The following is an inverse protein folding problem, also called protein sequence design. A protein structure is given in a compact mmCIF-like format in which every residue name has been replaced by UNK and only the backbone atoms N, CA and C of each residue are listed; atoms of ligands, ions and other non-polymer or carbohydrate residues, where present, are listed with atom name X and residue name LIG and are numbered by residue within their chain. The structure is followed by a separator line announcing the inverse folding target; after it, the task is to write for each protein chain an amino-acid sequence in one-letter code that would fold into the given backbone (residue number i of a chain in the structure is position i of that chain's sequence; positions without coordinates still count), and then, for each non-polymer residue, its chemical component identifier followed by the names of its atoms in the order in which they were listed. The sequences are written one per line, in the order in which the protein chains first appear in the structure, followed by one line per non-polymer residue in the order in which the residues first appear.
data_IF_641469346810
#
_entry.id   IF_641469346810
#
_cell.length_a   1.000
_cell.length_b   1.000
_cell.length_c   1.000
_cell.angle_alpha   90.00
_cell.angle_beta   90.00
_cell.angle_gamma   90.00
#
_symmetry.space_group_name_H-M   'P 1'
#
loop_
_entity.id
_entity.type
_entity.pdbx_description
1 polymer ?
#
# COMPACT_ATOMS: atom_id res chain seq x y z
N UNK A 1 3.57 16.28 -3.95
CA UNK A 1 4.21 15.33 -4.37
C UNK A 1 6.16 15.28 -4.71
N UNK A 2 6.60 13.75 -4.63
CA UNK A 2 7.57 13.62 -4.83
C UNK A 2 8.36 12.94 -5.50
N UNK A 3 9.19 13.46 -6.29
CA UNK A 3 10.06 12.71 -7.46
C UNK A 3 11.31 12.19 -7.34
N UNK A 4 11.50 10.93 -7.48
CA UNK A 4 13.17 10.06 -7.49
C UNK A 4 13.30 9.92 -8.48
N UNK A 5 14.66 10.14 -8.84
CA UNK A 5 15.14 9.96 -10.24
C UNK A 5 16.56 9.41 -9.76
N UNK A 6 16.81 8.60 -11.43
CA UNK A 6 17.82 7.94 -11.43
C UNK A 6 18.23 8.35 -13.16
N UNK A 7 19.66 7.57 -13.80
CA UNK A 7 19.76 7.30 -15.22
C UNK A 7 18.31 6.94 -15.92
N UNK A 8 17.37 5.68 -15.21
CA UNK A 8 17.11 4.52 -15.81
C UNK A 8 15.34 4.92 -16.07
N UNK A 9 14.97 5.53 -14.37
CA UNK A 9 13.97 5.75 -14.00
C UNK A 9 13.15 6.77 -13.61
N UNK A 10 12.28 7.19 -13.88
CA UNK A 10 11.47 8.14 -12.87
C UNK A 10 10.22 7.72 -11.78
N UNK A 11 10.40 7.88 -10.94
CA UNK A 11 9.23 7.68 -10.01
C UNK A 11 8.50 9.45 -9.28
N UNK A 12 7.09 8.75 -9.20
CA UNK A 12 6.20 9.75 -8.74
C UNK A 12 5.29 9.53 -7.60
N UNK A 13 5.43 9.89 -6.37
CA UNK A 13 4.60 9.77 -4.88
C UNK A 13 3.78 11.02 -4.72
N UNK A 14 2.55 10.31 -4.22
CA UNK A 14 1.94 11.55 -3.84
C UNK A 14 2.07 11.81 -2.45
N UNK A 15 2.14 13.19 -1.85
CA UNK A 15 2.19 13.02 0.06
C UNK A 15 1.22 12.25 0.38
N UNK A 16 -0.62 12.55 -0.36
CA UNK A 16 -1.49 12.19 0.34
C UNK A 16 -1.69 10.52 -0.17
N UNK A 17 -1.66 9.55 0.85
CA UNK A 17 -1.61 8.55 1.30
C UNK A 17 -0.34 7.54 0.72
N UNK A 18 0.69 8.63 1.09
CA UNK A 18 2.22 8.15 0.75
C UNK A 18 2.35 7.16 -0.50
N UNK A 19 1.17 7.88 -1.77
CA UNK A 19 0.71 6.46 -3.07
C UNK A 19 2.15 6.79 -4.24
N UNK A 20 2.26 5.43 -4.56
CA UNK A 20 3.29 5.35 -5.41
C UNK A 20 1.94 5.67 -6.98
N UNK A 21 2.59 6.77 -7.81
CA UNK A 21 1.40 7.27 -9.03
C UNK A 21 2.35 7.03 -10.20
N UNK A 22 3.40 6.98 -10.24
CA UNK A 22 4.22 6.82 -11.55
C UNK A 22 5.33 5.75 -10.88
N UNK A 23 5.87 4.77 -11.92
CA UNK A 23 7.36 4.19 -12.01
C UNK A 23 7.65 3.99 -13.73
N UNK A 24 8.48 4.91 -14.30
CA UNK A 24 8.48 5.24 -16.01
C UNK A 24 9.67 4.93 -15.79
N UNK A 25 10.24 3.89 -16.93
CA UNK A 25 11.39 4.12 -17.68
C UNK A 25 11.80 5.18 -18.37
N UNK A 26 12.92 5.78 -18.65
CA UNK A 26 13.61 6.72 -19.11
C UNK A 26 14.13 6.14 -20.43
N UNK A 27 14.51 5.16 -20.39
CA UNK A 27 15.13 4.32 -22.14
C UNK A 27 13.37 4.14 -23.35
N UNK A 28 12.39 4.24 -22.65
CA UNK A 28 11.26 3.97 -23.67
C UNK A 28 9.81 4.88 -23.16
N UNK A 29 10.06 5.25 -22.16
CA UNK A 29 8.77 5.55 -21.35
C UNK A 29 7.77 4.68 -20.87
N UNK A 30 8.51 3.66 -21.02
CA UNK A 30 7.18 2.63 -20.42
C UNK A 30 6.58 2.68 -18.62
N UNK A 31 5.50 2.94 -19.01
CA UNK A 31 4.60 3.32 -17.48
C UNK A 31 4.28 1.62 -16.86
N UNK A 32 5.11 1.42 -15.36
CA UNK A 32 4.91 0.43 -14.44
C UNK A 32 3.62 0.16 -13.97
N UNK A 33 3.53 1.36 -13.69
CA UNK A 33 2.25 1.50 -12.14
C UNK A 33 0.69 2.04 -13.42
N UNK A 34 0.03 1.42 -12.77
CA UNK A 34 -1.63 1.70 -13.51
C UNK A 34 -1.94 2.82 -13.64
N UNK A 35 -2.25 3.62 -14.20
CA UNK A 35 -2.86 5.12 -14.66
C UNK A 35 -3.60 5.33 -13.41
N UNK A 36 -4.52 4.84 -12.71
CA UNK A 36 -5.51 4.99 -12.09
C UNK A 36 -6.91 5.62 -12.78
N UNK A 37 -7.11 5.04 -13.93
CA UNK A 37 -8.21 5.41 -14.36
C UNK A 37 -9.59 5.55 -13.40
N UNK A 38 -9.84 6.09 -13.36
CA UNK A 38 -11.82 6.45 -12.84
C UNK A 38 -12.84 5.73 -12.92
N UNK A 39 -13.11 5.27 -14.46
CA UNK A 39 -13.74 4.68 -15.13
C UNK A 39 -13.08 3.29 -14.45
N UNK A 40 -12.21 2.53 -14.44
CA UNK A 40 -12.07 1.18 -13.56
C UNK A 40 -11.60 1.19 -11.92
N UNK A 41 -10.67 1.95 -11.44
CA UNK A 41 -10.09 1.46 -10.26
C UNK A 41 -8.70 3.55 -9.91
N UNK A 42 -9.43 4.21 -9.39
CA UNK A 42 -9.30 5.43 -9.47
C UNK A 42 -7.38 5.44 -8.63
N UNK A 43 -6.98 4.33 -7.85
CA UNK A 43 -5.90 4.36 -6.91
C UNK A 43 -4.59 4.18 -8.08
N UNK A 44 -3.65 4.01 -7.29
CA UNK A 44 -2.69 3.10 -8.65
C UNK A 44 -1.99 2.43 -7.63
N UNK A 45 -1.31 3.13 -6.13
CA UNK A 45 -0.41 1.86 -5.16
C UNK A 45 -0.66 2.15 -3.90
N UNK A 46 -2.06 2.30 -3.10
CA UNK A 46 -2.38 2.63 -1.79
C UNK A 46 -1.87 1.97 -0.76
N UNK A 47 -1.75 2.94 0.32
CA UNK A 47 -1.16 2.12 1.24
C UNK A 47 -1.98 1.33 1.96
N UNK A 48 -2.02 0.66 2.90
CA UNK A 48 -3.14 -0.25 3.97
C UNK A 48 -2.66 -0.33 5.20
N UNK A 49 -3.13 1.08 5.88
CA UNK A 49 -2.99 1.16 7.60
C UNK A 49 -3.85 1.80 8.09
N UNK A 50 -4.61 1.30 9.36
CA UNK A 50 -3.59 0.32 9.61
C UNK A 50 -4.54 -0.82 9.92
N UNK A 51 -5.27 -1.22 9.10
CA UNK A 51 -5.61 -2.59 8.88
C UNK A 51 -5.74 -2.67 7.45
N UNK A 52 -6.16 -4.30 7.03
CA UNK A 52 -5.55 -4.91 5.83
C UNK A 52 -7.28 -5.49 5.40
N UNK A 53 -7.84 -4.64 4.52
CA UNK A 53 -9.05 -5.69 4.22
C UNK A 53 -10.57 -4.82 5.43
N UNK A 54 -11.12 -5.10 5.65
CA UNK A 54 -12.58 -4.85 6.42
C UNK A 54 -12.78 -5.59 7.32
N UNK A 55 -13.34 -5.28 8.75
CA UNK A 55 -13.51 -5.72 9.56
C UNK A 55 -15.04 -5.90 9.65
N UNK A 56 -15.98 -6.97 10.37
CA UNK A 56 -17.59 -7.27 10.72
C UNK A 56 -17.94 -5.61 11.21
N UNK A 57 -18.99 -5.38 10.52
CA UNK A 57 -19.81 -4.23 10.96
C UNK A 57 -19.10 -3.15 10.97
N UNK A 58 -17.45 -2.78 9.92
CA UNK A 58 -16.80 -1.48 10.25
C UNK A 58 -16.30 -1.46 11.72
N UNK A 59 -16.67 -2.42 12.81
CA UNK A 59 -15.92 -1.91 13.92
C UNK A 59 -14.80 -3.17 14.57
N UNK A 60 -14.26 -2.57 15.55
CA UNK A 60 -13.31 -3.73 16.69
C UNK A 60 -13.14 -3.18 18.00
N UNK A 61 -12.86 -3.93 18.81
CA UNK A 61 -12.71 -2.99 20.52
C UNK A 61 -11.64 -3.53 21.13
N UNK A 62 -11.39 -2.43 21.56
CA UNK A 62 -10.07 -2.29 22.57
C UNK A 62 -10.78 -2.07 23.78
N UNK A 63 -10.14 -2.64 25.08
CA UNK A 63 -10.61 -2.03 26.37
C UNK A 63 -12.07 -2.12 26.96
N UNK A 64 -13.00 -2.78 26.26
CA UNK A 64 -14.45 -2.87 26.16
C UNK A 64 -14.99 -1.59 25.62
N UNK A 65 -14.22 -0.81 24.73
CA UNK A 65 -15.08 0.38 24.05
C UNK A 65 -14.52 0.08 22.35
N UNK A 66 -15.53 0.56 21.85
CA UNK A 66 -15.84 -0.03 20.06
C UNK A 66 -15.53 1.05 19.62
N UNK A 67 -14.73 0.74 18.55
CA UNK A 67 -13.75 1.69 17.58
C UNK A 67 -14.47 1.65 15.78
N UNK A 68 -14.94 2.18 15.12
CA UNK A 68 -15.38 2.15 14.09
C UNK A 68 -13.99 2.74 13.21
N UNK A 69 -13.68 1.99 11.71
CA UNK A 69 -12.74 2.24 10.66
C UNK A 69 -13.29 1.69 9.91
N UNK A 70 -13.16 1.78 8.27
CA UNK A 70 -13.37 2.22 6.74
C UNK A 70 -12.10 0.79 6.41
N UNK A 71 -12.62 0.22 5.78
CA UNK A 71 -11.94 -0.76 5.01
C UNK A 71 -10.78 -0.14 4.51
N UNK A 72 -9.41 -1.01 4.62
CA UNK A 72 -8.11 -0.40 4.49
C UNK A 72 -7.56 0.40 5.50
N UNK A 73 -8.45 1.18 6.20
CA UNK A 73 -7.94 1.65 6.85
C UNK A 73 -7.96 3.38 6.60
N UNK A 74 -7.13 4.29 6.97
CA UNK A 74 -7.04 5.46 7.09
C UNK A 74 -5.92 5.84 5.99
N UNK A 75 -4.91 5.46 6.26
CA UNK A 75 -3.14 5.57 5.40
C UNK A 75 -3.80 6.29 3.96
N UNK A 76 -3.98 5.83 3.45
CA UNK A 76 -4.40 5.99 2.15
C UNK A 76 -5.20 7.17 1.80
N UNK A 77 -6.06 7.73 2.86
CA UNK A 77 -6.53 8.66 2.70
C UNK A 77 -6.69 10.00 3.42
N UNK A 78 -5.19 9.53 3.74
CA UNK A 78 -4.41 11.29 4.61
C UNK A 78 -3.22 11.69 3.93
N UNK A 79 -2.95 12.68 4.41
CA UNK A 79 -1.87 13.50 4.05
C UNK A 79 -0.38 12.86 4.51
N UNK A 80 0.25 12.72 4.33
CA UNK A 80 1.56 12.08 4.62
C UNK A 80 2.67 13.36 5.04
N UNK A 81 3.77 13.68 6.14
CA UNK A 81 4.52 14.41 5.67
C UNK A 81 5.80 13.91 4.74
N UNK A 82 5.93 14.43 3.99
CA UNK A 82 7.48 13.98 3.06
C UNK A 82 9.00 14.83 3.41
N UNK A 83 9.73 13.98 3.21
CA UNK A 83 10.97 14.16 3.58
C UNK A 83 11.95 13.59 2.20
N UNK A 84 12.27 14.78 1.51
CA UNK A 84 13.05 14.30 0.51
C UNK A 84 14.61 13.81 0.91
N UNK A 85 15.09 12.44 1.51
CA UNK A 85 16.30 12.28 1.38
C UNK A 85 17.68 12.54 0.48
N UNK A 86 17.38 12.03 -0.71
CA UNK A 86 18.38 12.44 -2.00
C UNK A 86 17.45 12.53 -3.17
N UNK A 87 18.21 12.63 -4.36
CA UNK A 87 17.61 12.41 -5.68
C UNK A 87 17.44 10.99 -5.71
N UNK A 88 17.19 9.87 -4.95
CA UNK A 88 17.23 8.65 -5.17
C UNK A 88 15.59 8.28 -4.00
N UNK A 89 16.03 8.64 -3.03
CA UNK A 89 15.12 8.30 -1.73
C UNK A 89 14.18 9.51 -0.99
N UNK A 90 13.11 8.97 -0.71
CA UNK A 90 12.15 9.55 -0.10
C UNK A 90 11.39 9.10 1.46
N UNK A 91 11.61 9.72 2.38
CA UNK A 91 10.53 9.40 3.28
C UNK A 91 8.84 9.84 3.66
N UNK A 92 8.42 8.90 3.94
CA UNK A 92 6.28 9.26 3.77
C UNK A 92 6.04 9.55 5.71
N UNK A 93 5.80 9.92 6.49
CA UNK A 93 5.33 9.95 7.79
C UNK A 93 3.96 10.86 7.90
N UNK A 94 3.00 9.26 8.62
CA UNK A 94 1.88 9.87 9.23
C UNK A 94 2.23 9.38 10.89
N UNK A 95 1.43 10.31 11.39
CA UNK A 95 1.31 10.52 12.98
C UNK A 95 -0.18 10.62 13.42
N UNK A 96 -0.22 10.20 14.35
CA UNK A 96 -1.85 10.39 15.02
C UNK A 96 -2.74 12.13 14.76
N UNK A 97 -3.56 11.84 14.78
CA UNK A 97 -4.23 13.40 15.14
C UNK A 97 -5.28 12.96 15.71
N UNK A 98 -6.09 13.53 16.37
CA UNK A 98 -7.45 13.82 16.96
C UNK A 98 -8.25 13.25 16.13
N UNK A 99 -8.28 13.40 14.61
CA UNK A 99 -9.25 12.33 13.43
C UNK A 99 -8.69 10.93 13.79
N UNK A 100 -7.68 10.45 13.79
CA UNK A 100 -7.20 9.38 13.71
C UNK A 100 -7.49 8.55 14.83
N UNK A 101 -7.03 9.13 16.01
CA UNK A 101 -7.85 8.70 17.24
C UNK A 101 -9.06 8.31 17.49
N UNK A 102 -9.97 8.60 16.78
CA UNK A 102 -11.50 8.40 17.04
C UNK A 102 -11.77 7.17 16.42
N UNK A 103 -10.65 7.01 15.07
CA UNK A 103 -10.81 4.98 14.72
C UNK A 103 -9.64 4.62 15.22
N UNK A 104 -8.53 4.98 15.88
CA UNK A 104 -7.38 4.43 16.23
C UNK A 104 -6.74 4.70 17.73
N UNK A 105 -7.14 4.19 18.62
CA UNK A 105 -6.52 4.72 19.80
C UNK A 105 -5.03 4.89 19.79
N UNK A 106 -4.45 4.49 19.37
CA UNK A 106 -2.97 4.12 19.67
C UNK A 106 -2.28 5.54 18.78
N UNK A 107 -1.20 5.20 19.83
CA UNK A 107 0.14 6.69 19.47
C UNK A 107 0.90 5.64 18.35
N UNK A 108 1.22 6.15 17.02
CA UNK A 108 2.16 5.53 16.15
C UNK A 108 3.03 6.28 15.37
N UNK A 109 4.03 5.81 14.88
CA UNK A 109 4.59 6.84 13.46
C UNK A 109 4.30 5.59 12.80
N UNK A 110 3.98 5.77 11.07
CA UNK A 110 4.15 4.87 10.33
C UNK A 110 5.21 5.83 9.35
N UNK A 111 6.06 4.86 8.86
CA UNK A 111 6.95 5.95 7.61
C UNK A 111 6.50 5.06 6.72
N UNK A 112 7.10 5.43 5.11
CA UNK A 112 6.95 4.41 4.01
C UNK A 112 8.49 4.88 3.77
N UNK A 113 9.34 4.37 3.43
CA UNK A 113 10.42 4.76 2.68
C UNK A 113 10.33 4.20 1.14
N UNK A 114 10.45 5.13 0.21
CA UNK A 114 10.83 4.76 -1.09
C UNK A 114 12.46 4.66 -1.61
N UNK A 115 13.51 3.87 -1.49
CA UNK A 115 14.42 4.14 -2.19
C UNK A 115 14.87 3.24 -4.06
N UNK A 116 15.16 4.19 -4.55
CA UNK A 116 15.77 3.79 -6.10
C UNK A 116 16.65 3.62 -6.34
N UNK A 117 17.28 2.18 -6.29
CA UNK A 117 18.45 1.82 -6.36
C UNK A 117 18.44 0.82 -7.92
N UNK A 118 19.41 0.96 -8.29
CA UNK A 118 19.68 0.67 -9.99
C UNK A 118 18.37 0.94 -10.46
N UNK A 119 17.89 -1.01 -10.71
CA UNK A 119 16.61 -1.20 -11.24
C UNK A 119 15.56 -1.36 -10.48
N UNK A 120 15.57 -1.56 -9.14
CA UNK A 120 15.08 -1.69 -8.36
C UNK A 120 14.18 -0.44 -7.71
N UNK A 121 12.80 -0.20 -7.44
CA UNK A 121 12.03 0.14 -6.61
C UNK A 121 11.89 -0.55 -4.84
N UNK A 122 12.58 0.09 -4.30
CA UNK A 122 12.05 -0.27 -2.60
C UNK A 122 11.43 0.33 -1.88
N UNK A 123 10.15 -0.28 -1.16
CA UNK A 123 9.23 0.48 -0.89
C UNK A 123 9.43 -0.39 0.89
N UNK A 124 9.74 0.43 2.08
CA UNK A 124 9.90 -0.22 3.18
C UNK A 124 9.00 0.56 4.13
N UNK A 125 8.17 -0.32 4.79
CA UNK A 125 7.02 0.01 6.30
C UNK A 125 7.80 -0.32 7.35
N UNK A 126 7.67 1.02 8.29
CA UNK A 126 8.37 1.17 9.42
C UNK A 126 7.31 1.67 10.21
N UNK A 127 6.87 0.89 11.07
CA UNK A 127 5.72 1.03 12.17
C UNK A 127 6.37 1.37 13.57
N UNK A 128 6.53 2.04 13.93
CA UNK A 128 6.33 2.02 15.65
C UNK A 128 5.39 2.43 16.20
N UNK A 129 5.11 1.98 17.36
CA UNK A 129 4.39 1.84 18.44
C UNK A 129 4.57 3.40 19.20
N UNK A 130 4.23 4.28 19.62
CA UNK A 130 4.71 5.22 20.36
C UNK A 130 3.76 5.25 21.43
N UNK A 131 3.20 4.44 21.88
CA UNK A 131 1.82 4.64 22.83
C UNK A 131 2.57 3.50 23.97
N UNK A 132 2.07 3.70 25.38
CA UNK A 132 2.39 2.95 26.38
C UNK A 132 1.99 1.23 27.00
N UNK A 133 0.74 1.22 25.75
CA UNK A 133 0.21 -0.10 25.31
C UNK A 133 0.76 -1.07 24.19
N UNK A 134 0.22 -1.86 24.47
CA UNK A 134 0.21 -3.19 22.98
C UNK A 134 -0.61 -2.46 21.75
N UNK A 135 0.36 -2.40 20.78
CA UNK A 135 -1.07 -2.09 19.48
C UNK A 135 -0.72 -2.63 18.67
N UNK A 136 -2.01 -2.75 18.01
CA UNK A 136 -2.45 -3.85 17.36
C UNK A 136 -2.58 -3.21 15.82
N UNK A 137 -1.77 -3.53 14.76
CA UNK A 137 -2.11 -2.98 13.49
C UNK A 137 -1.74 -4.33 12.11
N UNK A 138 -2.33 -3.88 11.42
CA UNK A 138 -1.67 -4.26 10.17
C UNK A 138 -1.28 -3.25 8.91
N UNK A 139 -0.36 -3.95 7.83
CA UNK A 139 0.05 -3.13 6.95
C UNK A 139 0.08 -3.64 5.71
N UNK A 140 0.00 -2.95 4.58
CA UNK A 140 0.00 -3.88 3.18
C UNK A 140 0.21 -2.92 2.09
N UNK A 141 0.52 -3.36 1.09
CA UNK A 141 0.27 -2.12 -0.27
C UNK A 141 -0.50 -3.06 -0.90
N UNK A 142 -1.42 -2.35 -2.12
CA UNK A 142 -2.23 -2.24 -3.15
C UNK A 142 -2.02 -2.18 -4.21
N UNK A 143 -0.73 -2.54 -4.78
CA UNK A 143 0.07 -1.55 -6.06
C UNK A 143 -0.44 -2.51 -7.24
N UNK A 144 -1.14 -1.79 -8.47
CA UNK A 144 -2.01 -2.11 -9.15
C UNK A 144 -0.51 -1.49 -10.35
N UNK A 145 0.07 -2.64 -11.19
CA UNK A 145 0.88 -3.14 -12.23
C UNK A 145 0.24 -2.49 -13.81
N UNK A 146 0.60 -1.95 -14.73
CA UNK A 146 0.64 -1.64 -16.31
C UNK A 146 0.81 -3.04 -16.83
N UNK A 147 0.04 -3.75 -17.98
CA UNK A 147 0.08 -5.13 -18.39
C UNK A 147 -0.19 -4.71 -19.66
N UNK A 148 0.16 -5.53 -20.37
CA UNK A 148 -0.21 -5.81 -22.49
C UNK A 148 0.68 -3.97 -22.75
N UNK A 149 1.62 -4.33 -22.37
CA UNK A 149 2.63 -3.11 -23.33
C UNK A 149 2.48 -2.98 -24.86
N UNK A 150 2.55 -4.51 -25.11
CA UNK A 150 2.51 -4.50 -26.54
C UNK A 150 1.41 -4.19 -27.41
N UNK A 151 0.74 -4.31 -28.74
CA UNK A 151 -0.08 -4.94 -29.55
C UNK A 151 -0.40 -6.56 -29.64
N UNK A 152 -1.26 -6.70 -29.34
CA UNK A 152 -1.65 -8.23 -29.04
C UNK A 152 -1.42 -8.92 -28.14
N UNK A 153 -0.87 -8.43 -27.04
CA UNK A 153 -0.62 -9.17 -25.38
C UNK A 153 -1.78 -9.27 -25.01
N UNK A 154 -2.29 -10.23 -23.80
CA UNK A 154 -3.19 -10.49 -23.21
C UNK A 154 -2.61 -10.59 -21.55
N UNK A 155 -3.47 -9.83 -20.74
CA UNK A 155 -3.56 -10.22 -19.37
C UNK A 155 -3.42 -11.71 -18.61
N UNK A 156 -3.31 -12.41 -19.76
CA UNK A 156 -3.51 -14.30 -19.41
C UNK A 156 -1.94 -14.18 -19.99
N UNK A 157 -1.19 -13.63 -20.17
CA UNK A 157 0.53 -14.00 -21.09
C UNK A 157 1.45 -13.13 -19.81
N UNK A 158 0.86 -12.88 -18.93
CA UNK A 158 1.78 -12.64 -17.55
C UNK A 158 1.31 -13.62 -16.62
N UNK A 159 1.86 -13.58 -15.57
CA UNK A 159 2.09 -14.33 -14.09
C UNK A 159 2.83 -13.64 -13.09
N UNK A 160 2.17 -14.30 -12.25
CA UNK A 160 3.07 -13.65 -10.59
C UNK A 160 3.59 -15.07 -10.34
N UNK A 161 5.11 -14.94 -9.89
CA UNK A 161 6.07 -15.92 -9.62
C UNK A 161 5.99 -15.53 -8.25
N UNK A 162 6.01 -16.71 -7.09
CA UNK A 162 7.00 -16.16 -5.73
C UNK A 162 8.09 -17.68 -5.35
N UNK A 163 9.22 -16.80 -5.28
CA UNK A 163 10.40 -17.30 -5.46
C UNK A 163 10.45 -18.58 -3.54
N UNK A 164 10.88 -19.74 -4.11
CA UNK A 164 10.88 -20.07 -2.86
C UNK A 164 9.80 -21.18 -2.52
N UNK A 165 8.56 -21.35 -3.40
CA UNK A 165 7.61 -22.27 -3.16
C UNK A 165 6.55 -22.80 -4.30
N UNK A 166 7.00 -24.12 -3.84
CA UNK A 166 5.88 -24.70 -4.96
C UNK A 166 4.37 -24.42 -4.80
N UNK A 167 4.10 -24.49 -4.08
CA UNK A 167 2.72 -24.14 -3.49
C UNK A 167 1.85 -23.44 -2.52
N UNK A 168 1.12 -22.30 -3.00
CA UNK A 168 0.56 -21.30 -2.74
C UNK A 168 -0.72 -21.32 -2.22
N UNK A 169 -1.52 -21.43 -0.84
CA UNK A 169 -2.55 -21.01 -0.46
C UNK A 169 -2.85 -19.87 0.04
N UNK A 170 -3.87 -19.39 -0.21
CA UNK A 170 -4.75 -18.11 0.73
C UNK A 170 -6.08 -18.85 1.53
N UNK A 171 -6.30 -17.83 2.60
CA UNK A 171 -7.35 -17.93 3.20
C UNK A 171 -8.59 -17.90 2.56
N UNK A 172 -9.61 -18.47 2.31
CA UNK A 172 -10.78 -18.01 1.87
C UNK A 172 -11.80 -17.01 2.22
N UNK A 173 -12.47 -16.68 1.32
CA UNK A 173 -13.61 -15.49 1.67
C UNK A 173 -14.93 -15.65 1.10
N UNK A 174 -15.76 -15.59 1.97
CA UNK A 174 -17.25 -15.72 2.17
C UNK A 174 -18.14 -14.48 1.05
N UNK A 175 -19.30 -15.13 0.97
CA UNK A 175 -20.29 -13.72 -0.15
C UNK A 175 -19.67 -12.50 0.32
N UNK A 176 -19.49 -12.31 2.04
CA UNK A 176 -19.60 -11.05 2.46
C UNK A 176 -17.98 -10.16 2.81
N UNK A 177 -16.79 -11.07 1.65
CA UNK A 177 -15.56 -10.62 1.83
C UNK A 177 -14.86 -10.95 3.18
N UNK A 178 -15.57 -11.79 4.08
CA UNK A 178 -14.92 -11.86 5.12
C UNK A 178 -14.25 -13.56 5.41
N UNK A 179 -12.81 -13.40 5.96
CA UNK A 179 -11.81 -14.36 6.06
C UNK A 179 -12.89 -15.73 6.69
N UNK A 180 -12.72 -17.03 6.01
CA UNK A 180 -13.67 -18.01 6.59
C UNK A 180 -12.23 -19.28 7.32
N UNK A 181 -12.56 -19.76 8.04
CA UNK A 181 -10.89 -20.85 8.20
C UNK A 181 -10.31 -22.05 6.89
N UNK A 182 -11.31 -21.79 5.99
CA UNK A 182 -10.75 -22.82 5.09
C UNK A 182 -9.63 -22.01 4.35
N UNK A 183 -8.90 -22.90 3.41
CA UNK A 183 -7.79 -22.77 2.58
C UNK A 183 -7.95 -23.26 1.29
N UNK A 184 -8.05 -22.35 0.49
CA UNK A 184 -7.79 -22.71 -0.84
C UNK A 184 -6.46 -22.60 -1.53
N UNK A 185 -5.72 -23.22 -2.48
CA UNK A 185 -4.91 -23.01 -3.57
C UNK A 185 -5.19 -22.49 -4.43
N UNK A 186 -3.53 -22.10 -4.45
CA UNK A 186 -3.95 -20.80 -5.66
C UNK A 186 -3.22 -20.68 -6.58
#
# INVERSE_FOLDING_TARGET
MQVLENERFRVEINEFGAELTRFTSKKDGTEYIWKGDPAAWKRHAPILFPIVGRLKDKTYTVDGKPYEITQHGFGRDLAWQAQKISGTCAEFTLTPSEYTKKMYPWDFICTVRYTLDGNALKKEHIVKNASDSVMYYEIGGHDAYTLCWEDGEKITDYYVEFEGTDALSRIATDENVMLTADRVSV
#
